data_IF_974391966465
#
_entry.id   IF_974391966465
#
_cell.length_a   1.000
_cell.length_b   1.000
_cell.length_c   1.000
_cell.angle_alpha   90.00
_cell.angle_beta   90.00
_cell.angle_gamma   90.00
#
_symmetry.space_group_name_H-M   'P 1'
#
loop_
_entity.id
_entity.type
_entity.pdbx_description
1 polymer ?
#
# COMPACT_ATOMS: atom_id res chain seq x y z
N UNK A 1 -42.54 3.23 26.00
CA UNK A 1 -43.16 2.39 26.80
C UNK A 1 -43.53 2.78 28.25
N UNK A 2 -42.25 3.25 28.96
CA UNK A 2 -42.41 3.04 30.36
C UNK A 2 -42.99 4.72 30.85
N UNK A 3 -41.88 5.48 30.00
CA UNK A 3 -42.71 7.30 30.26
C UNK A 3 -44.22 6.98 29.71
N UNK A 4 -44.50 6.68 29.06
CA UNK A 4 -46.19 6.41 28.75
C UNK A 4 -47.00 6.34 29.37
N UNK A 5 -46.81 5.38 30.32
CA UNK A 5 -47.12 4.57 31.39
C UNK A 5 -47.48 5.44 32.76
N UNK A 6 -45.97 6.08 32.81
CA UNK A 6 -45.76 7.04 34.19
C UNK A 6 -46.36 8.27 33.76
N UNK A 7 -46.53 8.83 32.61
CA UNK A 7 -46.83 10.06 32.55
C UNK A 7 -48.49 10.10 32.76
N UNK A 8 -49.27 8.74 32.05
CA UNK A 8 -50.95 8.30 32.38
C UNK A 8 -51.11 8.25 33.78
N UNK A 9 -50.37 7.98 34.64
CA UNK A 9 -50.06 7.34 36.02
C UNK A 9 -50.15 8.84 36.36
N UNK A 10 -49.11 9.98 36.29
CA UNK A 10 -49.27 11.35 37.00
C UNK A 10 -50.31 12.00 36.61
N UNK A 11 -50.75 11.91 35.14
CA UNK A 11 -52.16 12.73 35.03
C UNK A 11 -53.29 12.48 35.71
N UNK A 12 -53.32 11.42 35.89
CA UNK A 12 -54.68 10.25 36.71
C UNK A 12 -54.20 10.60 38.05
N UNK A 13 -53.27 11.30 38.75
CA UNK A 13 -53.15 11.27 40.27
C UNK A 13 -53.70 12.98 40.44
N UNK A 14 -52.98 13.64 39.14
CA UNK A 14 -53.69 14.98 39.39
C UNK A 14 -54.66 15.45 38.90
N UNK A 15 -55.32 14.77 38.64
CA UNK A 15 -56.66 14.67 38.29
C UNK A 15 -57.92 14.05 39.31
N UNK A 16 -57.11 13.00 39.68
CA UNK A 16 -57.43 12.62 41.62
C UNK A 16 -57.45 13.75 43.03
N UNK A 17 -55.82 14.14 42.30
CA UNK A 17 -56.05 14.96 43.97
C UNK A 17 -57.18 16.74 43.18
N UNK A 18 -57.00 17.10 42.06
CA UNK A 18 -57.71 18.03 41.73
C UNK A 18 -59.35 17.72 42.28
N UNK A 19 -59.82 16.53 41.59
CA UNK A 19 -61.26 16.17 42.22
C UNK A 19 -61.33 16.29 43.61
N UNK A 20 -60.45 15.48 44.17
CA UNK A 20 -60.47 15.51 45.93
C UNK A 20 -60.66 16.95 46.60
N UNK A 21 -59.84 17.91 45.79
CA UNK A 21 -59.58 19.43 46.56
C UNK A 21 -60.98 19.85 46.21
N UNK A 22 -61.58 19.70 45.05
CA UNK A 22 -62.53 20.08 44.83
C UNK A 22 -63.85 19.86 45.34
N UNK A 23 -63.76 19.22 45.33
CA UNK A 23 -65.03 18.09 46.82
C UNK A 23 -64.86 18.33 48.35
N UNK A 24 -63.88 18.41 48.65
CA UNK A 24 -63.15 18.97 50.15
C UNK A 24 -63.71 20.49 49.87
N UNK A 25 -63.54 21.26 49.12
CA UNK A 25 -63.95 22.68 49.25
C UNK A 25 -65.39 22.87 49.02
N UNK A 26 -66.22 22.16 48.05
CA UNK A 26 -67.46 22.38 48.05
C UNK A 26 -67.86 21.87 49.19
N UNK A 27 -67.61 20.77 49.99
CA UNK A 27 -67.76 20.14 51.09
C UNK A 27 -68.29 20.91 52.53
N UNK A 28 -67.11 22.18 52.28
CA UNK A 28 -66.75 23.46 53.13
C UNK A 28 -67.80 24.53 53.32
N UNK A 29 -68.33 24.76 51.92
CA UNK A 29 -68.60 25.82 51.85
C UNK A 29 -70.75 25.40 52.20
N UNK A 30 -70.92 23.81 52.01
CA UNK A 30 -72.29 23.66 52.74
C UNK A 30 -72.24 22.46 53.30
N UNK A 31 -73.21 22.45 55.12
CA UNK A 31 -73.32 21.46 56.03
C UNK A 31 -73.76 19.96 56.00
N UNK A 32 -73.86 19.87 54.46
CA UNK A 32 -74.24 18.05 54.20
C UNK A 32 -72.87 17.40 53.59
N UNK A 33 -73.01 16.39 53.90
CA UNK A 33 -72.23 15.03 54.02
C UNK A 33 -72.36 14.16 52.93
N UNK A 34 -73.03 14.67 51.90
CA UNK A 34 -73.61 13.75 50.71
C UNK A 34 -72.54 13.56 49.49
N UNK A 35 -71.64 13.72 49.30
CA UNK A 35 -70.65 13.24 48.57
C UNK A 35 -69.52 12.27 48.84
N UNK A 36 -69.59 10.97 49.71
CA UNK A 36 -69.18 9.99 50.26
C UNK A 36 -68.86 9.07 48.35
N UNK A 37 -69.73 9.27 47.96
CA UNK A 37 -69.09 8.02 46.01
C UNK A 37 -68.27 9.20 45.62
N UNK A 38 -68.41 10.53 45.41
CA UNK A 38 -67.55 11.14 44.66
C UNK A 38 -66.00 11.41 45.10
N UNK A 39 -65.68 11.15 46.40
CA UNK A 39 -64.53 11.11 47.56
C UNK A 39 -63.58 9.82 46.72
N UNK A 40 -64.76 8.49 47.12
CA UNK A 40 -64.51 7.49 46.96
C UNK A 40 -64.08 7.48 45.69
N UNK A 41 -64.71 8.05 44.23
CA UNK A 41 -64.09 7.47 42.91
C UNK A 41 -62.33 8.15 42.79
N UNK A 42 -62.50 9.52 43.69
CA UNK A 42 -60.88 10.41 43.58
C UNK A 42 -60.03 9.52 44.14
N UNK A 43 -59.83 8.71 45.21
CA UNK A 43 -59.38 8.26 45.83
C UNK A 43 -59.01 6.37 45.10
N UNK A 44 -60.17 6.22 44.43
CA UNK A 44 -59.72 5.45 43.34
C UNK A 44 -58.68 5.69 41.95
N UNK A 45 -58.80 7.06 41.27
CA UNK A 45 -58.18 7.43 40.59
C UNK A 45 -56.97 7.97 40.80
N UNK A 46 -56.72 8.16 42.63
CA UNK A 46 -55.36 8.59 42.77
C UNK A 46 -54.70 6.76 43.00
N UNK A 47 -55.44 5.91 43.51
CA UNK A 47 -54.80 4.68 43.87
C UNK A 47 -54.33 4.00 42.57
N UNK A 48 -55.24 4.05 41.10
CA UNK A 48 -55.19 3.49 40.15
C UNK A 48 -53.67 4.14 38.92
N UNK A 49 -53.52 5.57 39.65
CA UNK A 49 -52.20 6.87 38.98
C UNK A 49 -50.76 5.90 39.81
N UNK A 50 -50.94 5.75 41.05
CA UNK A 50 -49.99 5.48 41.61
C UNK A 50 -49.75 3.79 41.48
N UNK A 51 -50.68 3.05 40.96
CA UNK A 51 -50.53 1.73 40.71
C UNK A 51 -49.48 2.03 39.28
N UNK A 52 -50.29 2.34 38.51
CA UNK A 52 -49.38 2.67 36.68
C UNK A 52 -47.79 3.39 37.37
N UNK A 53 -48.21 4.45 38.04
CA UNK A 53 -46.80 4.88 38.25
C UNK A 53 -46.11 3.77 38.65
N UNK A 54 -46.29 3.07 39.40
CA UNK A 54 -45.04 1.47 40.45
C UNK A 54 -45.05 1.24 38.93
N UNK A 55 -46.30 0.28 38.05
CA UNK A 55 -46.06 -0.44 37.27
C UNK A 55 -45.00 -0.19 35.96
N UNK A 56 -45.13 1.79 35.53
CA UNK A 56 -44.20 2.06 34.74
C UNK A 56 -42.79 2.00 35.05
N UNK A 57 -42.47 1.72 36.46
CA UNK A 57 -41.17 1.81 36.93
C UNK A 57 -40.66 0.00 37.22
N UNK A 58 -41.79 -0.68 36.70
CA UNK A 58 -41.15 -1.96 37.41
C UNK A 58 -40.55 -3.23 36.24
N UNK A 59 -40.63 -2.23 34.74
CA UNK A 59 -39.73 -3.49 34.06
C UNK A 59 -39.06 -2.28 33.31
N UNK A 60 -37.92 -3.21 32.66
CA UNK A 60 -37.22 -2.36 31.69
C UNK A 60 -36.89 -3.24 30.13
N UNK A 61 -36.60 -2.79 29.19
CA UNK A 61 -35.96 -3.57 28.01
C UNK A 61 -35.19 -3.40 27.75
N UNK A 62 -34.01 -4.31 27.93
CA UNK A 62 -32.59 -4.41 27.23
C UNK A 62 -32.13 -4.83 25.85
N UNK A 63 -31.97 -3.99 25.15
CA UNK A 63 -31.64 -3.62 23.65
C UNK A 63 -30.62 -4.63 22.92
N UNK A 64 -31.11 -5.41 21.96
CA UNK A 64 -29.43 -6.44 21.60
C UNK A 64 -28.49 -5.25 21.44
N UNK A 65 -27.30 -6.14 21.81
CA UNK A 65 -25.96 -5.35 21.83
C UNK A 65 -25.76 -5.03 22.72
N UNK A 66 -26.32 -4.80 24.26
CA UNK A 66 -26.53 -4.50 25.59
C UNK A 66 -26.25 -5.04 26.59
N UNK A 67 -25.93 -5.35 27.82
CA UNK A 67 -25.74 -5.60 28.95
C UNK A 67 -26.38 -4.82 30.06
N UNK A 68 -27.57 -5.29 30.75
CA UNK A 68 -27.69 -4.90 32.11
C UNK A 68 -27.40 -5.07 33.36
N UNK A 69 -26.81 -4.13 33.48
CA UNK A 69 -26.29 -4.08 34.93
C UNK A 69 -27.11 -3.97 36.57
N UNK A 70 -27.35 -4.44 36.91
CA UNK A 70 -28.39 -4.46 37.77
C UNK A 70 -27.55 -3.85 39.12
N UNK A 71 -28.33 -2.88 39.40
CA UNK A 71 -27.71 -2.16 41.02
C UNK A 71 -29.26 -2.10 42.18
N UNK A 72 -28.76 -2.58 43.06
CA UNK A 72 -30.04 -2.23 44.19
C UNK A 72 -29.62 -0.98 45.11
N UNK A 73 -29.84 -0.13 45.73
CA UNK A 73 -30.27 0.95 46.28
C UNK A 73 -28.48 1.14 46.41
N UNK A 74 -27.49 1.19 45.19
CA UNK A 74 -26.72 1.86 44.33
C UNK A 74 -25.30 0.68 44.60
N UNK A 75 -26.15 -0.52 45.05
CA UNK A 75 -24.74 -1.44 45.50
C UNK A 75 -25.18 -2.55 44.10
N UNK A 76 -24.13 -3.00 42.96
CA UNK A 76 -24.32 -3.27 41.99
C UNK A 76 -23.84 -4.95 41.76
N UNK A 77 -25.01 -5.53 41.72
CA UNK A 77 -25.10 -7.26 41.34
C UNK A 77 -24.14 -7.87 40.47
N UNK A 78 -22.97 -8.40 40.72
CA UNK A 78 -22.36 -9.26 39.79
C UNK A 78 -22.91 -9.98 38.49
N UNK A 79 -24.58 -10.74 38.58
CA UNK A 79 -25.09 -10.95 37.57
C UNK A 79 -25.39 -9.65 36.74
N UNK A 80 -25.08 -10.18 35.70
CA UNK A 80 -25.17 -9.27 34.46
C UNK A 80 -26.81 -9.81 34.06
N UNK A 81 -27.49 -8.93 33.93
CA UNK A 81 -29.11 -8.87 32.34
C UNK A 81 -28.75 -9.36 31.50
N UNK A 82 -29.42 -10.14 31.09
CA UNK A 82 -29.31 -10.12 29.51
C UNK A 82 -30.15 -9.56 28.58
N UNK A 83 -30.03 -9.16 27.11
CA UNK A 83 -30.65 -8.72 26.83
C UNK A 83 -32.31 -9.12 26.46
N UNK A 84 -33.47 -8.32 26.15
CA UNK A 84 -34.90 -8.55 26.65
C UNK A 84 -35.37 -7.84 27.48
N UNK A 85 -36.95 -8.67 28.38
CA UNK A 85 -37.57 -7.90 29.34
C UNK A 85 -37.02 -8.45 30.89
N UNK A 86 -36.84 -7.17 31.58
CA UNK A 86 -36.71 -7.45 32.97
C UNK A 86 -37.55 -6.47 34.00
N UNK A 87 -38.29 -7.60 34.78
CA UNK A 87 -38.94 -6.82 35.85
C UNK A 87 -37.62 -6.12 36.84
N UNK A 88 -37.55 -5.02 37.27
CA UNK A 88 -37.04 -4.96 38.41
C UNK A 88 -37.77 -4.44 39.78
N UNK A 89 -37.82 -4.13 41.48
CA UNK A 89 -38.43 -3.75 42.07
C UNK A 89 -38.21 -2.15 41.59
N UNK A 90 -39.11 -1.55 41.72
CA UNK A 90 -39.38 0.23 41.43
C UNK A 90 -38.74 0.52 42.35
N UNK A 91 -38.20 1.82 42.81
CA UNK A 91 -37.07 2.92 43.80
C UNK A 91 -35.97 2.37 44.27
N UNK A 92 -36.17 0.85 44.46
CA UNK A 92 -34.95 0.17 44.94
C UNK A 92 -33.82 -0.48 44.15
N UNK A 93 -34.43 -0.86 42.94
CA UNK A 93 -33.30 -1.48 41.89
C UNK A 93 -33.36 -0.28 40.57
N UNK A 94 -32.35 -0.30 40.19
CA UNK A 94 -31.97 0.51 39.00
C UNK A 94 -31.22 -0.85 38.02
N UNK A 95 -31.39 -0.55 36.25
CA UNK A 95 -30.63 -0.93 35.55
C UNK A 95 -30.17 -0.18 34.45
N UNK A 96 -28.73 -0.50 34.45
CA UNK A 96 -27.46 0.27 33.34
C UNK A 96 -27.62 -0.17 32.57
N UNK A 97 -27.56 0.41 31.46
CA UNK A 97 -27.07 -0.65 30.12
C UNK A 97 -25.50 -0.36 29.62
N UNK A 98 -24.54 -0.96 29.53
CA UNK A 98 -23.68 -0.93 29.14
C UNK A 98 -23.52 -1.81 27.71
N UNK A 99 -22.98 -1.04 26.50
CA UNK A 99 -22.88 -0.94 25.09
C UNK A 99 -21.82 -1.79 25.21
N UNK A 100 -21.88 -3.43 24.59
CA UNK A 100 -21.19 -4.21 24.37
C UNK A 100 -21.53 -4.51 22.56
N UNK A 101 -21.50 -3.74 21.96
CA UNK A 101 -21.18 -3.68 20.68
C UNK A 101 -19.73 -2.86 20.03
N UNK A 102 -19.71 -3.41 19.17
CA UNK A 102 -18.36 -3.18 18.64
C UNK A 102 -18.13 -1.53 18.26
N UNK A 103 -17.24 -1.14 18.99
CA UNK A 103 -17.04 0.64 19.24
C UNK A 103 -15.64 0.87 18.66
N UNK A 104 -16.22 2.05 17.39
CA UNK A 104 -14.68 2.75 17.33
C UNK A 104 -14.30 3.97 17.99
N UNK A 105 -13.05 4.06 18.09
CA UNK A 105 -12.22 5.36 19.07
C UNK A 105 -11.25 5.61 18.15
N UNK A 106 -10.74 6.93 16.98
CA UNK A 106 -10.32 7.50 16.91
C UNK A 106 -9.16 8.20 17.38
N UNK A 107 -7.99 7.91 17.27
CA UNK A 107 -6.91 9.13 17.79
C UNK A 107 -6.60 9.57 16.76
N UNK A 108 -7.01 11.06 16.59
CA UNK A 108 -6.63 11.74 15.76
C UNK A 108 -5.04 12.54 16.26
N UNK A 109 -4.66 12.41 17.32
CA UNK A 109 -3.40 12.68 17.48
C UNK A 109 -1.87 12.25 16.79
N UNK A 110 -1.16 12.76 16.93
CA UNK A 110 0.31 12.60 15.80
C UNK A 110 1.36 11.63 17.25
N UNK A 111 1.24 10.55 16.79
CA UNK A 111 2.12 9.64 17.81
C UNK A 111 3.54 9.55 17.00
N UNK A 112 4.48 9.60 17.81
CA UNK A 112 5.77 9.51 17.40
C UNK A 112 6.33 8.20 18.24
N UNK A 113 7.23 7.87 17.51
CA UNK A 113 7.95 6.49 17.84
C UNK A 113 9.05 6.66 17.10
N UNK A 114 9.59 5.41 17.36
CA UNK A 114 11.23 4.87 16.69
C UNK A 114 10.81 3.55 15.96
N UNK A 115 11.91 3.14 15.33
CA UNK A 115 12.27 1.59 14.92
C UNK A 115 13.13 1.26 15.59
N UNK A 116 12.81 0.29 15.39
CA UNK A 116 14.23 -1.27 15.46
C UNK A 116 15.68 -0.08 15.46
N UNK A 117 15.85 0.36 14.47
CA UNK A 117 16.72 1.10 13.71
C UNK A 117 17.39 2.62 14.70
N UNK A 118 16.36 3.06 15.64
CA UNK A 118 16.20 4.06 15.17
C UNK A 118 16.03 5.35 15.30
N UNK A 119 14.97 4.88 13.62
CA UNK A 119 14.81 6.11 13.18
C UNK A 119 13.24 6.38 13.35
N UNK A 120 13.31 7.60 13.64
CA UNK A 120 11.96 8.06 13.96
C UNK A 120 11.21 8.19 12.68
N UNK A 121 9.55 7.89 13.38
CA UNK A 121 8.48 7.14 12.20
C UNK A 121 7.19 7.34 13.06
N UNK A 122 6.61 8.27 12.46
CA UNK A 122 5.06 8.67 12.96
C UNK A 122 4.05 8.46 12.76
N UNK A 123 2.78 8.36 13.72
CA UNK A 123 1.38 7.71 12.59
C UNK A 123 0.36 8.44 13.27
N UNK A 124 -0.97 8.69 12.59
CA UNK A 124 -1.67 9.91 12.44
C UNK A 124 -3.31 8.96 11.92
N UNK A 125 -4.06 9.46 12.57
CA UNK A 125 -5.62 8.82 12.54
C UNK A 125 -5.31 7.26 12.72
N UNK A 126 -5.06 7.08 14.09
CA UNK A 126 -5.26 5.77 14.21
C UNK A 126 -6.57 5.13 14.73
N UNK A 127 -7.19 4.26 14.65
CA UNK A 127 -8.60 3.57 14.41
C UNK A 127 -8.28 2.61 15.10
N UNK A 128 -9.25 2.08 16.18
CA UNK A 128 -9.15 1.24 16.96
C UNK A 128 -10.52 0.58 16.94
N UNK A 129 -10.66 -0.64 16.80
CA UNK A 129 -12.27 -1.48 17.29
C UNK A 129 -12.48 -2.18 18.23
N UNK A 130 -13.00 -2.43 19.22
CA UNK A 130 -12.83 -3.02 19.95
C UNK A 130 -14.58 -3.11 20.33
N UNK A 131 -14.64 -4.30 21.72
CA UNK A 131 -15.69 -4.68 22.14
C UNK A 131 -15.64 -5.09 23.89
N UNK A 132 -16.40 -4.75 24.16
CA UNK A 132 -16.98 -5.11 25.58
C UNK A 132 -17.49 -6.25 25.61
N UNK A 133 -16.78 -7.51 26.84
CA UNK A 133 -17.24 -8.74 26.70
C UNK A 133 -18.42 -8.88 27.68
N UNK A 134 -19.06 -9.27 27.80
CA UNK A 134 -20.79 -9.06 27.96
C UNK A 134 -20.67 -9.15 29.59
N UNK A 135 -19.89 -10.77 29.96
CA UNK A 135 -19.93 -11.41 31.52
C UNK A 135 -18.96 -10.35 32.18
N UNK A 136 -18.47 -9.22 31.92
CA UNK A 136 -17.83 -8.10 32.55
C UNK A 136 -17.86 -7.25 32.63
N UNK A 137 -19.35 -6.77 31.70
CA UNK A 137 -20.26 -5.47 31.98
C UNK A 137 -20.30 -5.02 33.30
N UNK A 138 -20.87 -5.89 34.27
CA UNK A 138 -21.06 -5.62 35.62
C UNK A 138 -19.33 -5.13 36.71
N UNK A 139 -18.42 -5.94 36.43
CA UNK A 139 -17.20 -5.59 37.01
C UNK A 139 -17.32 -4.27 36.09
N UNK A 140 -17.06 -3.95 35.13
CA UNK A 140 -16.67 -2.66 34.36
C UNK A 140 -17.28 -2.07 35.21
N UNK A 141 -18.39 -1.65 34.97
CA UNK A 141 -19.46 -0.48 35.62
C UNK A 141 -19.05 -0.13 37.12
N UNK A 142 -18.75 -1.83 38.36
CA UNK A 142 -18.30 -0.93 39.15
C UNK A 142 -17.18 -0.43 39.67
N UNK A 143 -15.96 -0.67 38.60
CA UNK A 143 -14.67 -0.63 38.81
C UNK A 143 -14.19 0.81 37.86
N UNK A 144 -14.93 1.25 36.54
CA UNK A 144 -14.23 2.13 35.45
C UNK A 144 -15.10 3.25 36.07
N UNK A 145 -14.87 4.63 36.01
CA UNK A 145 -15.54 5.70 35.76
C UNK A 145 -16.40 6.12 34.89
N UNK A 146 -15.30 6.12 33.80
CA UNK A 146 -16.39 6.20 32.03
C UNK A 146 -15.78 5.42 31.11
N UNK A 147 -17.31 4.50 31.50
CA UNK A 147 -17.04 3.41 29.94
C UNK A 147 -17.28 3.96 28.26
N UNK A 148 -17.17 5.33 28.28
CA UNK A 148 -16.80 5.64 27.00
C UNK A 148 -15.49 6.29 26.49
N UNK A 149 -14.85 6.01 27.64
CA UNK A 149 -13.02 6.43 27.67
C UNK A 149 -12.57 4.67 28.15
N UNK A 150 -12.60 3.81 27.63
CA UNK A 150 -12.11 3.00 28.05
C UNK A 150 -10.10 2.45 27.30
N UNK A 151 -10.13 2.89 26.07
CA UNK A 151 -9.09 3.01 25.25
C UNK A 151 -8.67 4.64 25.11
N UNK A 152 -7.97 4.88 26.12
CA UNK A 152 -7.21 6.25 25.78
C UNK A 152 -6.07 6.30 24.97
N UNK A 153 -5.89 7.77 24.73
CA UNK A 153 -4.85 8.47 23.14
C UNK A 153 -3.61 7.93 24.30
N UNK A 154 -3.05 7.39 25.78
CA UNK A 154 -1.93 7.08 26.12
C UNK A 154 -1.47 5.61 25.93
N UNK A 155 -2.91 4.53 25.89
CA UNK A 155 -2.67 3.56 26.22
C UNK A 155 -2.36 3.07 25.23
N UNK A 156 -2.81 3.74 23.68
CA UNK A 156 -2.81 3.18 22.17
C UNK A 156 -1.65 3.86 22.17
N UNK A 157 -0.86 4.70 22.34
CA UNK A 157 0.68 5.32 21.95
C UNK A 157 1.20 4.42 22.33
N UNK A 158 1.30 3.92 23.75
CA UNK A 158 2.17 3.39 24.68
C UNK A 158 2.68 1.83 23.60
N UNK A 159 0.97 1.20 23.38
CA UNK A 159 1.29 0.45 22.64
C UNK A 159 1.54 0.36 20.96
N UNK A 160 1.32 1.30 20.05
CA UNK A 160 1.60 1.90 18.90
C UNK A 160 3.91 1.55 19.03
N UNK A 161 4.06 2.87 19.88
CA UNK A 161 5.24 2.78 20.28
C UNK A 161 6.43 1.60 20.56
N UNK A 162 5.49 0.74 21.29
CA UNK A 162 6.21 -0.68 21.29
C UNK A 162 6.61 -1.70 20.06
N UNK A 163 5.29 -1.52 19.47
CA UNK A 163 4.78 -2.35 17.89
C UNK A 163 6.29 -1.78 17.18
N UNK A 164 6.06 -0.53 16.99
CA UNK A 164 7.17 0.43 15.96
C UNK A 164 8.55 0.22 16.31
N UNK A 165 9.09 -0.17 17.92
CA UNK A 165 10.45 -0.61 17.94
C UNK A 165 10.43 -2.05 17.87
N UNK A 166 9.98 -2.77 17.40
CA UNK A 166 9.97 -4.21 17.21
C UNK A 166 10.10 -4.34 15.54
N UNK A 167 9.72 -3.15 14.55
CA UNK A 167 9.92 -3.66 13.24
C UNK A 167 10.95 -2.59 12.62
N UNK A 168 11.59 -3.53 11.72
CA UNK A 168 12.46 -2.91 10.78
C UNK A 168 12.17 -1.47 9.76
N UNK A 169 12.80 -0.59 9.68
CA UNK A 169 12.52 0.95 8.38
C UNK A 169 12.02 -0.12 7.51
N UNK A 170 12.20 -1.05 6.97
CA UNK A 170 11.26 -1.42 5.48
C UNK A 170 10.09 -1.86 6.07
N UNK A 171 9.95 -2.42 7.42
CA UNK A 171 8.27 -3.17 7.61
C UNK A 171 7.32 -2.43 8.25
N UNK A 172 8.10 -1.50 8.73
CA UNK A 172 6.96 -0.44 9.90
C UNK A 172 6.06 0.50 9.29
N UNK A 173 6.25 1.03 7.79
CA UNK A 173 5.27 1.59 7.21
C UNK A 173 4.01 0.69 6.69
N UNK A 174 5.00 -1.03 6.60
CA UNK A 174 3.74 -1.32 6.28
C UNK A 174 2.34 -1.77 6.70
N UNK A 175 1.18 -1.87 6.56
CA UNK A 175 0.18 -1.61 7.48
C UNK A 175 0.04 -3.30 8.10
N UNK A 176 0.44 -4.35 6.86
CA UNK A 176 0.29 -6.16 6.90
C UNK A 176 1.00 -6.25 8.29
N UNK A 177 2.15 -6.00 8.79
CA UNK A 177 3.06 -6.35 9.73
C UNK A 177 2.78 -4.81 10.81
N UNK A 178 2.29 -4.28 10.72
CA UNK A 178 2.12 -3.25 11.97
C UNK A 178 0.81 -2.92 12.65
N UNK A 179 -0.32 -3.20 12.02
CA UNK A 179 -1.31 -3.39 12.56
C UNK A 179 -1.62 -4.44 13.31
N UNK A 180 -2.11 -5.63 12.81
CA UNK A 180 -1.39 -7.00 14.02
C UNK A 180 -0.73 -7.18 15.27
N UNK A 181 0.53 -6.82 14.68
CA UNK A 181 1.31 -6.45 16.04
C UNK A 181 0.75 -4.98 17.17
N UNK A 182 0.18 -4.21 16.19
CA UNK A 182 -0.54 -3.24 17.46
C UNK A 182 -1.38 -3.58 17.70
N UNK A 183 -2.60 -4.62 17.47
CA UNK A 183 -3.51 -5.24 18.13
C UNK A 183 -3.23 -6.15 19.29
N UNK A 184 -2.25 -7.09 19.30
CA UNK A 184 -1.62 -7.80 20.36
C UNK A 184 -0.88 -7.18 21.58
N UNK A 185 -0.14 -6.00 20.75
CA UNK A 185 0.78 -5.05 22.11
C UNK A 185 -0.66 -4.07 22.60
N UNK A 186 -1.72 -3.82 22.07
CA UNK A 186 -2.38 -3.27 22.51
C UNK A 186 -3.73 -3.94 23.83
N UNK A 187 -3.74 -5.01 22.98
CA UNK A 187 -4.52 -6.37 23.54
C UNK A 187 -4.69 -6.38 25.13
N UNK A 188 -2.81 -6.94 25.07
CA UNK A 188 -2.14 -6.90 26.32
C UNK A 188 -1.68 -5.87 27.44
N UNK A 189 -2.19 -4.56 26.60
CA UNK A 189 -1.93 -3.22 27.67
C UNK A 189 -3.52 -3.14 28.19
N UNK A 190 -4.40 -3.50 27.39
CA UNK A 190 -5.47 -3.72 28.16
C UNK A 190 -6.30 -4.70 29.06
N UNK A 191 -5.71 -5.69 28.73
CA UNK A 191 -5.45 -7.22 29.88
C UNK A 191 -4.82 -6.71 31.15
N UNK A 192 -3.44 -6.01 30.98
CA UNK A 192 -2.86 -5.22 32.23
C UNK A 192 -3.97 -4.71 32.58
N UNK A 193 -4.90 -3.46 31.98
CA UNK A 193 -5.37 -2.57 32.79
C UNK A 193 -6.81 -2.80 33.65
N UNK A 194 -7.11 -3.38 32.87
CA UNK A 194 -8.91 -3.84 33.10
C UNK A 194 -8.76 -5.41 33.10
N UNK A 195 -8.37 -6.86 33.34
CA UNK A 195 -8.11 -7.95 33.36
C UNK A 195 -8.20 -8.99 31.95
N UNK A 196 -8.03 -9.75 31.93
CA UNK A 196 -8.10 -10.56 30.74
C UNK A 196 -9.32 -10.71 29.98
N UNK A 197 -9.61 -10.95 29.14
CA UNK A 197 -10.76 -10.76 28.01
C UNK A 197 -12.00 -10.35 28.50
N UNK A 198 -11.82 -8.78 29.15
CA UNK A 198 -12.80 -8.16 29.34
C UNK A 198 -13.08 -6.58 28.56
N UNK A 199 -11.79 -6.48 27.98
CA UNK A 199 -12.07 -5.79 26.86
C UNK A 199 -11.52 -6.81 25.72
N UNK A 200 -12.05 -6.71 23.92
CA UNK A 200 -11.46 -7.39 22.97
C UNK A 200 -11.35 -6.25 21.96
N UNK A 201 -9.83 -6.33 21.46
CA UNK A 201 -9.76 -5.51 20.35
C UNK A 201 -10.02 -5.91 19.20
N UNK A 202 -10.63 -5.67 18.63
CA UNK A 202 -11.44 -6.58 17.25
C UNK A 202 -10.42 -6.41 15.87
N UNK A 203 -10.54 -4.75 15.82
CA UNK A 203 -9.51 -4.26 14.55
C UNK A 203 -8.71 -3.18 15.00
N UNK A 204 -7.30 -2.70 14.21
CA UNK A 204 -6.82 -1.87 14.41
C UNK A 204 -6.17 -1.29 13.28
N UNK A 205 -6.68 -0.20 12.41
CA UNK A 205 -6.50 1.00 11.17
C UNK A 205 -5.39 1.59 11.41
N UNK A 206 -4.08 2.10 11.11
CA UNK A 206 -3.55 2.76 11.07
C UNK A 206 -3.58 3.87 9.24
N UNK A 207 -4.17 5.07 9.66
CA UNK A 207 -4.49 5.82 8.08
C UNK A 207 -3.59 6.18 7.67
N UNK A 208 -2.17 6.57 8.46
CA UNK A 208 -1.15 7.47 7.83
C UNK A 208 -0.19 7.20 9.25
N UNK A 209 0.92 6.57 8.05
CA UNK A 209 2.11 6.54 9.12
C UNK A 209 3.65 6.64 7.75
N UNK A 210 4.59 7.32 8.09
CA UNK A 210 5.41 7.95 7.40
C UNK A 210 6.55 8.36 8.70
N UNK A 211 7.74 8.25 7.54
CA UNK A 211 8.91 8.54 8.53
C UNK A 211 9.37 10.64 8.40
N UNK A 212 9.90 10.60 9.50
CA UNK A 212 10.12 12.15 9.51
C UNK A 212 10.90 13.24 8.23
N UNK A 213 10.34 13.70 7.98
CA UNK A 213 10.89 14.57 6.86
C UNK A 213 12.46 14.49 6.24
N UNK A 214 13.30 14.87 7.15
CA UNK A 214 14.57 14.57 7.44
C UNK A 214 15.14 13.54 6.71
N UNK A 215 14.51 12.60 7.09
CA UNK A 215 14.82 11.32 6.67
C UNK A 215 14.17 10.84 5.15
N UNK A 216 13.01 11.00 5.14
CA UNK A 216 12.63 10.97 3.60
C UNK A 216 13.45 11.57 2.63
N UNK A 217 13.95 13.02 2.63
CA UNK A 217 14.57 13.74 1.97
C UNK A 217 15.59 12.67 2.02
N UNK A 218 16.46 12.27 2.85
CA UNK A 218 17.93 11.75 2.95
C UNK A 218 17.82 10.26 2.35
N UNK A 219 16.68 9.41 2.45
CA UNK A 219 16.69 8.44 1.28
C UNK A 219 16.08 8.95 0.09
N UNK A 220 15.46 9.93 -0.24
CA UNK A 220 15.11 10.37 -1.07
C UNK A 220 16.72 10.88 -2.68
N UNK A 221 17.43 11.17 -1.77
CA UNK A 221 18.65 12.09 -2.07
C UNK A 221 19.61 10.74 -2.58
N UNK A 222 19.92 9.18 -1.62
CA UNK A 222 20.37 8.45 -1.60
C UNK A 222 20.00 7.22 -3.42
N UNK A 223 18.43 7.42 -2.95
CA UNK A 223 17.89 7.16 -4.63
C UNK A 223 18.71 7.47 -5.58
N UNK A 224 18.12 8.85 -5.30
CA UNK A 224 19.17 9.91 -6.70
C UNK A 224 20.35 9.61 -6.74
N UNK A 225 21.22 9.23 -5.82
CA UNK A 225 22.65 9.02 -6.32
C UNK A 225 22.64 7.74 -6.36
N UNK A 226 22.16 6.99 -6.10
CA UNK A 226 22.72 5.59 -6.67
C UNK A 226 21.82 5.11 -7.75
N UNK A 227 20.27 6.04 -8.34
CA UNK A 227 20.39 5.95 -10.04
C UNK A 227 21.10 6.77 -10.79
N UNK A 228 21.51 7.59 -10.31
CA UNK A 228 22.66 8.71 -10.97
C UNK A 228 24.19 7.24 -11.36
N UNK A 229 24.56 6.94 -10.17
CA UNK A 229 25.56 6.21 -10.09
C UNK A 229 25.26 4.77 -11.21
N UNK A 230 24.25 4.21 -11.39
CA UNK A 230 23.76 3.25 -11.93
C UNK A 230 23.58 3.73 -13.60
N UNK A 231 23.05 4.86 -13.74
CA UNK A 231 23.46 5.09 -14.99
C UNK A 231 24.54 5.59 -15.80
N UNK A 232 25.28 6.43 -14.99
CA UNK A 232 26.82 6.43 -14.97
C UNK A 232 27.67 5.10 -15.83
N UNK A 233 27.06 3.75 -14.59
CA UNK A 233 27.76 2.80 -14.96
C UNK A 233 26.89 1.97 -16.60
N UNK A 234 25.95 2.16 -17.03
CA UNK A 234 25.43 1.88 -18.07
C UNK A 234 25.90 3.17 -19.48
N UNK A 235 25.80 3.95 -19.22
CA UNK A 235 26.53 4.86 -20.08
C UNK A 235 28.06 4.36 -20.21
N UNK A 236 28.91 4.15 -19.20
CA UNK A 236 29.87 3.88 -19.16
C UNK A 236 30.31 2.23 -20.47
N UNK A 237 29.95 1.59 -19.42
CA UNK A 237 29.57 -0.32 -20.38
C UNK A 237 29.05 0.25 -22.13
N UNK A 238 28.06 0.90 -22.36
CA UNK A 238 27.75 1.29 -23.84
C UNK A 238 29.04 2.54 -24.06
N UNK A 239 29.52 3.31 -23.94
CA UNK A 239 30.55 3.71 -24.65
C UNK A 239 31.61 2.95 -24.88
N UNK A 240 31.86 1.49 -24.11
CA UNK A 240 32.95 0.83 -24.13
C UNK A 240 32.63 -0.29 -25.32
N UNK A 241 31.17 -0.94 -25.06
CA UNK A 241 30.74 -1.44 -26.22
C UNK A 241 30.67 -0.75 -27.62
N UNK A 242 30.34 0.12 -27.65
CA UNK A 242 30.65 0.91 -28.43
C UNK A 242 31.93 1.12 -29.31
N UNK A 243 33.36 1.50 -28.52
CA UNK A 243 34.28 1.54 -29.18
C UNK A 243 34.33 0.15 -29.71
N UNK A 244 34.33 -0.98 -28.96
CA UNK A 244 34.35 -2.34 -29.38
C UNK A 244 34.03 -2.89 -30.71
N UNK A 245 32.62 -2.35 -30.67
CA UNK A 245 31.99 -2.21 -32.21
C UNK A 245 32.45 -1.78 -33.12
N UNK A 246 33.13 -0.60 -32.58
CA UNK A 246 33.79 0.43 -33.97
C UNK A 246 35.23 -0.20 -34.06
N UNK A 247 36.09 -0.60 -33.72
CA UNK A 247 37.21 -1.86 -33.39
C UNK A 247 37.11 -2.41 -34.23
N UNK A 248 36.05 -3.46 -33.72
CA UNK A 248 35.75 -4.78 -35.14
C UNK A 248 35.05 -4.06 -36.40
N UNK A 249 34.48 -3.26 -36.58
CA UNK A 249 33.98 -2.47 -37.58
C UNK A 249 35.22 -1.94 -38.31
N UNK A 250 36.44 -1.29 -37.99
CA UNK A 250 37.54 -0.76 -38.16
C UNK A 250 38.20 -1.98 -39.19
N UNK A 251 38.48 -3.19 -38.36
CA UNK A 251 39.46 -3.93 -38.34
C UNK A 251 38.38 -4.84 -39.69
N UNK A 252 37.01 -5.24 -39.76
CA UNK A 252 36.54 -6.02 -40.80
C UNK A 252 36.99 -4.87 -41.97
N UNK A 253 36.93 -3.79 -41.86
CA UNK A 253 36.62 -2.59 -43.05
C UNK A 253 38.18 -2.67 -43.88
N UNK A 254 39.25 -2.67 -42.70
CA UNK A 254 40.83 -3.05 -42.78
C UNK A 254 41.30 -4.28 -43.99
N UNK A 255 40.44 -5.80 -43.54
CA UNK A 255 41.09 -6.94 -43.38
C UNK A 255 40.14 -6.85 -45.21
N UNK A 256 38.74 -6.24 -45.73
CA UNK A 256 38.21 -6.53 -46.95
C UNK A 256 38.52 -5.60 -47.73
N UNK A 257 39.70 -4.72 -47.16
CA UNK A 257 40.39 -3.65 -48.56
C UNK A 257 41.52 -4.38 -48.96
N UNK A 258 42.44 -5.12 -47.77
CA UNK A 258 43.47 -5.51 -47.94
C UNK A 258 42.95 -7.00 -48.62
N UNK A 259 42.22 -7.53 -48.43
CA UNK A 259 41.70 -8.60 -49.68
C UNK A 259 41.36 -8.72 -50.94
N UNK A 260 40.96 -7.46 -50.87
CA UNK A 260 39.79 -6.55 -51.99
C UNK A 260 41.37 -6.30 -52.88
N UNK A 261 42.45 -5.94 -52.37
CA UNK A 261 43.98 -5.17 -53.58
C UNK A 261 44.62 -6.59 -53.37
N UNK A 262 44.72 -7.61 -52.75
CA UNK A 262 44.97 -9.17 -52.82
C UNK A 262 44.47 -9.88 -53.66
N UNK A 263 43.02 -9.38 -54.13
CA UNK A 263 42.30 -10.38 -55.34
C UNK A 263 42.64 -9.23 -56.64
N UNK A 264 42.68 -8.29 -56.41
CA UNK A 264 43.20 -7.54 -57.71
C UNK A 264 44.09 -7.49 -58.17
N UNK A 265 45.55 -7.72 -57.58
CA UNK A 265 46.93 -8.10 -57.33
C UNK A 265 47.10 -9.73 -58.20
N UNK A 266 46.14 -10.52 -57.66
CA UNK A 266 45.86 -11.92 -58.43
C UNK A 266 45.79 -11.67 -59.97
N UNK A 267 44.79 -11.11 -60.50
CA UNK A 267 43.63 -10.59 -61.27
C UNK A 267 45.12 -9.78 -61.98
N UNK A 268 45.59 -9.09 -62.02
CA UNK A 268 46.05 -8.51 -62.43
C UNK A 268 47.76 -9.50 -63.14
N UNK A 269 48.05 -9.82 -62.14
CA UNK A 269 49.16 -11.03 -62.53
C UNK A 269 48.66 -12.39 -63.65
N UNK A 270 47.50 -12.37 -63.14
CA UNK A 270 46.91 -13.48 -63.60
C UNK A 270 46.67 -13.49 -65.35
N UNK A 271 46.28 -12.13 -65.18
CA UNK A 271 46.19 -11.19 -66.65
C UNK A 271 46.92 -10.76 -67.63
N UNK A 272 48.43 -10.76 -66.56
CA UNK A 272 49.75 -10.21 -67.43
C UNK A 272 50.60 -12.00 -67.64
N UNK A 273 49.86 -12.93 -67.20
CA UNK A 273 50.69 -14.21 -67.25
C UNK A 273 49.30 -14.90 -69.08
N UNK A 274 48.17 -14.47 -68.94
CA UNK A 274 47.57 -15.02 -69.82
C UNK A 274 48.23 -14.27 -70.91
N UNK A 275 48.47 -12.95 -70.98
CA UNK A 275 49.05 -12.15 -72.29
C UNK A 275 50.05 -12.24 -72.41
N UNK A 276 51.37 -12.63 -71.79
CA UNK A 276 52.53 -13.22 -72.24
C UNK A 276 52.39 -14.60 -72.64
N UNK A 277 51.79 -15.29 -72.09
CA UNK A 277 51.44 -17.00 -72.93
C UNK A 277 50.34 -16.87 -74.06
N UNK A 278 49.74 -15.88 -74.44
CA UNK A 278 48.77 -15.41 -75.86
C UNK A 278 50.46 -14.80 -76.85
N UNK A 279 50.98 -14.06 -76.77
CA UNK A 279 51.91 -13.72 -76.95
C UNK A 279 53.21 -14.33 -77.33
N UNK A 280 53.22 -15.09 -76.37
CA UNK A 280 54.19 -16.16 -76.76
C UNK A 280 54.36 -17.02 -77.70
N UNK A 281 52.57 -18.03 -77.44
CA UNK A 281 52.01 -18.78 -78.87
C UNK A 281 51.98 -18.15 -79.74
N UNK A 282 51.76 -16.48 -79.88
CA UNK A 282 51.09 -15.96 -81.33
C UNK A 282 52.56 -15.79 -81.99
N UNK A 283 53.79 -15.75 -81.33
CA UNK A 283 55.21 -15.31 -81.82
C UNK A 283 55.63 -16.60 -82.28
N UNK A 284 55.36 -17.96 -81.25
CA UNK A 284 55.90 -19.10 -82.01
C UNK A 284 55.17 -19.64 -82.97
N UNK A 285 53.97 -19.21 -83.46
CA UNK A 285 52.84 -19.42 -84.68
C UNK A 285 53.85 -18.39 -85.99
N UNK A 286 53.93 -17.37 -85.28
CA UNK A 286 54.86 -16.43 -86.25
C UNK A 286 56.32 -16.98 -86.82
N UNK A 287 56.86 -17.57 -85.83
CA UNK A 287 57.83 -17.99 -86.09
C UNK A 287 57.67 -19.49 -87.16
N UNK A 288 57.01 -20.55 -86.71
CA UNK A 288 56.10 -21.59 -87.53
C UNK A 288 56.01 -21.42 -88.87
N UNK A 289 55.39 -20.37 -89.04
CA UNK A 289 55.14 -19.66 -90.40
C UNK A 289 55.97 -18.71 -90.73
N UNK A 290 56.97 -18.57 -90.33
CA UNK A 290 58.21 -17.46 -91.06
C UNK A 290 59.21 -18.25 -91.97
N UNK A 291 58.49 -18.80 -93.11
CA UNK A 291 59.50 -19.46 -94.22
C UNK A 291 60.92 -17.83 -94.53
N UNK A 292 62.18 -18.76 -94.18
CA UNK A 292 62.89 -17.94 -95.27
C UNK A 292 62.85 -16.60 -96.29
N UNK A 293 61.61 -17.38 -97.33
CA UNK A 293 61.51 -16.37 -97.99
C UNK A 293 60.60 -15.35 -97.62
N UNK A 294 59.32 -15.64 -96.78
CA UNK A 294 58.96 -14.48 -96.33
C UNK A 294 59.10 -13.54 -95.56
N UNK A 295 60.47 -13.98 -94.58
CA UNK A 295 61.74 -13.23 -94.05
C UNK A 295 62.42 -12.15 -94.98
N UNK A 296 62.60 -13.04 -96.14
CA UNK A 296 63.42 -11.87 -96.98
C UNK A 296 62.30 -10.64 -97.77
N UNK A 297 61.02 -11.29 -97.98
CA UNK A 297 60.06 -10.22 -98.61
C UNK A 297 59.57 -9.38 -97.33
N UNK A 298 59.42 -9.29 -96.31
CA UNK A 298 59.10 -8.21 -95.10
C UNK A 298 59.95 -7.56 -94.86
N UNK A 299 61.38 -8.12 -95.39
CA UNK A 299 62.88 -6.66 -95.30
C UNK A 299 62.28 -5.94 -96.37
N UNK A 300 62.05 -6.65 -97.29
CA UNK A 300 62.34 -5.83 -98.55
C UNK A 300 61.20 -4.80 -98.65
N UNK A 301 59.80 -5.18 -97.73
CA UNK A 301 58.72 -4.48 -97.45
C UNK A 301 58.96 -3.40 -96.72
N UNK A 302 59.69 -3.40 -95.71
CA UNK A 302 59.86 -2.42 -94.93
C UNK A 302 61.36 -1.44 -95.19
N UNK A 303 62.14 -2.35 -96.47
CA UNK A 303 63.25 -1.23 -96.67
C UNK A 303 63.04 -0.02 -97.31
N UNK A 304 63.40 1.14 -96.81
CA UNK A 304 63.63 2.39 -97.49
C UNK A 304 64.57 2.57 -98.59
N UNK A 305 65.02 1.80 -98.93
CA UNK A 305 65.70 1.93 -100.34
C UNK A 305 67.45 2.36 -100.08
N UNK A 306 67.63 2.27 -99.04
CA UNK A 306 69.01 2.86 -98.13
C UNK A 306 69.76 1.81 -97.88
N UNK A 307 71.09 1.94 -98.78
CA UNK A 307 72.17 1.24 -98.76
C UNK A 307 72.66 0.89 -97.28
N UNK A 308 72.91 0.26 -96.35
CA UNK A 308 73.72 0.82 -95.12
C UNK A 308 75.36 0.57 -95.25
N UNK A 309 75.64 1.68 -94.54
CA UNK A 309 76.75 2.38 -94.50
C UNK A 309 77.65 1.50 -93.33
N UNK A 310 77.98 0.08 -94.11
CA UNK A 310 79.20 -0.24 -93.34
C UNK A 310 80.68 -0.04 -93.43
N UNK A 311 80.78 1.20 -92.43
CA UNK A 311 82.72 1.01 -92.80
C UNK A 311 83.07 -0.03 -91.78
N UNK A 312 83.33 -0.94 -91.58
CA UNK A 312 84.23 -2.03 -90.95
C UNK A 312 84.47 -3.51 -91.52
N UNK A 313 85.38 -4.07 -91.31
CA UNK A 313 85.69 -5.49 -91.62
C UNK A 313 84.73 -6.72 -91.04
N UNK A 314 83.60 -6.28 -91.37
CA UNK A 314 82.55 -7.89 -90.87
C UNK A 314 81.58 -8.22 -92.03
N UNK A 315 81.37 -9.19 -92.41
CA UNK A 315 80.66 -9.85 -93.47
C UNK A 315 79.15 -9.46 -92.93
N UNK A 316 78.65 -8.97 -94.67
CA UNK A 316 76.88 -8.09 -94.33
C UNK A 316 76.57 -9.55 -93.93
N UNK A 317 75.15 -9.16 -93.08
CA UNK A 317 73.83 -10.13 -92.48
C UNK A 317 73.27 -10.07 -93.36
N UNK A 318 73.28 -9.88 -94.82
CA UNK A 318 72.06 -10.62 -95.88
C UNK A 318 73.24 -10.50 -97.03
N UNK A 319 73.47 -11.80 -97.29
CA UNK A 319 73.86 -12.08 -98.98
C UNK A 319 72.28 -12.18 -99.96
N UNK A 320 72.55 -11.55 -101.01
CA UNK A 320 71.92 -11.25 -102.00
C UNK A 320 72.77 -11.82 -102.85
N UNK A 321 71.98 -13.26 -103.00
CA UNK A 321 72.37 -13.90 -104.46
C UNK A 321 71.82 -13.72 -105.50
#
# INVERSE_FOLDING_TARGET
MNTLLIIIGVAAMIAGIGCAIGIAAYNSSRYESKNKKRFTIALILIAIGLAAIVLGNSFTVIPTGYSGVRTRFGQVNAAVADKGFHWKTPFVETIYLVNNKQQDITIGSTIWGETKEKTPVYATDVVITYQINENFSAWLYSNVTNLKSLIDDKLVASALKSAMVELDVETVTNRSYVEPLLADKLQKAVNEKYGENVIIIKNTVINNMDFEESYNLAIANKSIASQNKQRQEIENETAISKAEADKKVAIAAAEAEAETKRIAAEAEAEAILTRANAEAEANRKLAESLTEAIIKNKTIEKWDGGLPKVTGDSDPIIKID
#
